data_IF_431572822359
#
_entry.id   IF_431572822359
#
_cell.length_a   1.000
_cell.length_b   1.000
_cell.length_c   1.000
_cell.angle_alpha   90.00
_cell.angle_beta   90.00
_cell.angle_gamma   90.00
#
_symmetry.space_group_name_H-M   'P 1'
#
loop_
_entity.id
_entity.type
_entity.pdbx_description
1 polymer ?
#
# COMPACT_ATOMS: atom_id res chain seq x y z
N UNK A 1 -0.06 0.78 10.11
CA UNK A 1 1.77 0.88 10.33
C UNK A 1 1.94 -0.60 11.32
N UNK A 2 1.19 -1.21 11.91
CA UNK A 2 1.58 -2.25 12.83
C UNK A 2 1.68 -3.68 11.51
N UNK A 3 0.84 -3.46 10.30
CA UNK A 3 0.84 -4.75 9.26
C UNK A 3 2.08 -4.58 8.32
N UNK A 4 2.02 -3.39 8.27
CA UNK A 4 3.78 -3.26 7.33
C UNK A 4 4.85 -3.62 8.16
N UNK A 5 5.16 -3.35 9.46
CA UNK A 5 6.76 -3.82 10.22
C UNK A 5 6.38 -5.51 10.26
N UNK A 6 4.83 -6.11 10.72
CA UNK A 6 4.67 -7.40 10.69
C UNK A 6 5.13 -7.74 9.43
N UNK A 7 4.86 -7.33 8.20
CA UNK A 7 5.52 -8.33 6.97
C UNK A 7 7.10 -8.05 6.57
N UNK A 8 7.23 -6.84 7.09
CA UNK A 8 9.28 -6.84 6.83
C UNK A 8 9.71 -8.00 7.75
N UNK A 9 9.48 -8.44 8.78
CA UNK A 9 9.81 -9.00 10.26
C UNK A 9 9.67 -10.44 9.76
N UNK A 10 8.51 -10.51 9.03
CA UNK A 10 7.84 -12.13 8.85
C UNK A 10 8.95 -12.52 7.74
N UNK A 11 8.93 -12.01 6.43
CA UNK A 11 9.46 -12.15 5.40
C UNK A 11 11.33 -11.80 5.45
N UNK A 12 11.50 -11.00 6.41
CA UNK A 12 13.19 -10.90 6.61
C UNK A 12 13.40 -10.08 5.11
N UNK A 13 12.21 -8.71 4.56
CA UNK A 13 12.75 -8.06 3.83
C UNK A 13 12.09 -5.97 3.97
N UNK A 14 13.44 -5.43 3.98
CA UNK A 14 13.40 -3.79 3.53
C UNK A 14 11.98 -3.82 2.57
N UNK A 15 10.65 -2.82 3.24
CA UNK A 15 9.74 -2.51 2.13
C UNK A 15 10.30 -1.34 2.34
N UNK A 16 10.01 -0.08 1.03
CA UNK A 16 10.39 0.67 1.03
C UNK A 16 9.10 1.68 0.20
N UNK A 17 7.79 0.74 0.22
CA UNK A 17 6.16 1.15 -0.37
C UNK A 17 5.68 -0.20 0.29
N UNK A 18 4.60 1.10 0.74
CA UNK A 18 3.16 0.06 1.18
C UNK A 18 2.23 0.65 0.36
N UNK A 19 1.58 -0.28 -0.70
CA UNK A 19 0.68 -0.46 -1.63
C UNK A 19 -0.36 -1.21 -1.59
N UNK A 20 -1.60 -0.53 -1.98
CA UNK A 20 -2.92 -1.26 -2.03
C UNK A 20 -3.40 -1.12 -3.60
N UNK A 21 -4.00 -2.55 -4.01
CA UNK A 21 -3.92 -2.10 -5.57
C UNK A 21 -5.86 -2.82 -5.14
N UNK A 22 -7.11 -2.05 -5.49
CA UNK A 22 -8.15 -2.49 -5.07
C UNK A 22 -9.29 -1.87 -6.16
N UNK A 23 -9.54 -2.38 -7.34
CA UNK A 23 -10.77 -1.67 -7.88
C UNK A 23 -12.01 -0.82 -7.60
N UNK A 24 -11.87 -0.93 -6.01
CA UNK A 24 -13.15 -0.18 -5.61
C UNK A 24 -12.19 -0.14 -4.28
N UNK A 25 -12.34 1.63 -3.97
CA UNK A 25 -11.96 1.95 -2.99
C UNK A 25 -12.90 2.80 -2.54
N UNK A 26 -13.20 2.72 -1.14
CA UNK A 26 -13.97 3.65 -0.44
C UNK A 26 -13.49 5.02 -0.33
N UNK A 27 -13.89 6.13 -0.89
CA UNK A 27 -13.02 7.83 -1.12
C UNK A 27 -12.68 8.33 0.76
N UNK A 28 -13.05 7.64 2.17
CA UNK A 28 -12.65 8.18 3.01
C UNK A 28 -11.36 7.37 3.24
N UNK A 29 -11.24 6.06 2.59
CA UNK A 29 -10.39 5.08 2.63
C UNK A 29 -9.36 5.96 1.94
N UNK A 30 -9.43 6.46 0.76
CA UNK A 30 -8.34 6.63 0.08
C UNK A 30 -7.67 7.99 0.52
N UNK A 31 -8.72 8.99 1.34
CA UNK A 31 -7.67 10.12 2.31
C UNK A 31 -7.34 9.52 3.11
N UNK A 32 -7.36 8.88 3.99
CA UNK A 32 -6.26 7.98 5.24
C UNK A 32 -5.34 7.55 4.43
N UNK A 33 -5.45 6.78 3.50
CA UNK A 33 -4.07 6.11 3.01
C UNK A 33 -3.09 7.15 2.82
N UNK A 34 -3.57 8.47 1.96
CA UNK A 34 -2.50 9.60 1.44
C UNK A 34 -1.97 10.30 2.54
N UNK A 35 -2.60 10.32 3.74
CA UNK A 35 -1.89 10.72 5.37
C UNK A 35 -1.46 9.27 5.93
N UNK A 36 -1.16 8.44 4.93
CA UNK A 36 -0.62 7.53 6.05
C UNK A 36 0.46 7.34 5.33
N UNK A 37 0.96 7.77 3.87
CA UNK A 37 2.18 7.89 3.28
C UNK A 37 1.65 6.21 2.03
N UNK A 38 0.09 5.85 1.77
CA UNK A 38 -0.16 4.25 1.70
C UNK A 38 -0.08 4.53 0.22
N UNK A 39 0.15 4.03 -0.84
CA UNK A 39 -0.43 4.56 -2.61
C UNK A 39 -1.44 3.52 -2.60
N UNK A 40 -2.59 3.95 -3.33
CA UNK A 40 -3.78 3.42 -3.85
C UNK A 40 -3.37 3.28 -5.03
N UNK A 41 -3.60 2.13 -5.98
CA UNK A 41 -4.07 1.69 -7.54
C UNK A 41 -5.46 1.43 -7.41
N UNK A 42 -5.98 1.74 -8.61
CA UNK A 42 -7.92 0.34 -8.91
C UNK A 42 -7.15 -0.77 -9.92
N UNK A 43 -5.88 -0.79 -10.37
CA UNK A 43 -5.33 -2.06 -11.06
C UNK A 43 -4.09 -2.00 -11.10
N UNK A 44 -3.18 -3.83 -10.77
CA UNK A 44 -2.02 -3.45 -11.26
C UNK A 44 -0.89 -2.96 -12.00
N UNK A 45 -1.71 -3.04 -13.39
CA UNK A 45 -0.93 -2.35 -14.43
C UNK A 45 -0.77 -0.83 -13.93
N UNK A 46 -1.36 -0.01 -12.89
CA UNK A 46 -0.59 1.60 -12.55
C UNK A 46 -0.16 0.98 -11.58
N UNK A 47 0.59 0.34 -11.35
CA UNK A 47 2.13 0.13 -10.64
C UNK A 47 2.96 0.42 -11.07
N UNK A 48 3.87 0.98 -11.24
CA UNK A 48 5.50 1.50 -11.81
C UNK A 48 5.90 0.62 -11.42
N UNK A 49 6.65 -0.70 -12.39
CA UNK A 49 7.45 -1.55 -12.13
C UNK A 49 8.74 -1.19 -11.88
N UNK A 50 9.83 -2.30 -11.21
CA UNK A 50 11.18 -1.44 -10.42
C UNK A 50 12.17 -2.02 -11.04
#
# INVERSE_FOLDING_TARGET
>A
MYIFEFYKRRHGRQASRLIVISPMIDARAAKLAERLGIEIYGDSIEVEAL
#
